data_IF_859079901725
#
_entry.id   IF_859079901725
#
_cell.length_a   1.000
_cell.length_b   1.000
_cell.length_c   1.000
_cell.angle_alpha   90.00
_cell.angle_beta   90.00
_cell.angle_gamma   90.00
#
_symmetry.space_group_name_H-M   'P 1'
#
loop_
_entity.id
_entity.type
_entity.pdbx_description
1 polymer ?
#
# COMPACT_ATOMS: atom_id res chain seq x y z
N UNK A 1 1.56 21.17 1.53
CA UNK A 1 1.41 20.12 2.88
C UNK A 1 0.70 18.55 2.06
N UNK A 2 1.20 17.85 1.70
CA UNK A 2 1.00 16.74 0.52
C UNK A 2 0.27 15.25 1.65
N UNK A 3 -0.77 14.68 1.26
CA UNK A 3 -0.72 13.48 1.80
C UNK A 3 -1.26 12.59 1.33
N UNK A 4 -0.87 11.35 1.83
CA UNK A 4 -1.50 10.33 1.26
C UNK A 4 -2.19 9.39 2.31
N UNK A 5 -2.67 8.56 1.96
CA UNK A 5 -3.13 7.39 3.06
C UNK A 5 -3.67 5.94 2.37
N UNK A 6 -2.80 5.02 3.21
CA UNK A 6 -3.17 3.52 3.27
C UNK A 6 -4.65 3.18 3.95
N UNK A 7 -5.60 3.16 2.67
CA UNK A 7 -6.77 2.46 4.20
C UNK A 7 -6.99 0.68 3.44
N UNK A 8 -6.95 -0.07 5.01
CA UNK A 8 -6.62 -1.76 4.78
C UNK A 8 -8.31 -2.14 5.68
N UNK A 9 -8.84 -2.63 4.50
CA UNK A 9 -10.08 -3.10 4.66
C UNK A 9 -9.74 -4.05 5.30
N UNK A 10 -10.21 -5.30 6.41
CA UNK A 10 -9.58 -6.05 7.49
C UNK A 10 -9.49 -7.49 5.98
N UNK A 11 -8.35 -8.12 5.49
CA UNK A 11 -8.29 -9.18 5.06
C UNK A 11 -6.23 -9.38 5.84
N UNK A 12 -6.30 -10.57 6.02
CA UNK A 12 -5.43 -11.67 5.29
C UNK A 12 -5.32 -12.99 5.85
N UNK A 13 -5.33 -14.24 5.73
CA UNK A 13 -5.20 -15.88 5.75
C UNK A 13 -3.53 -15.39 6.29
N UNK A 14 -3.12 -14.18 5.82
CA UNK A 14 -1.18 -14.27 5.99
C UNK A 14 -0.53 -13.55 7.11
N UNK A 15 -1.82 -12.54 8.01
CA UNK A 15 -1.44 -12.00 9.20
C UNK A 15 -1.79 -12.51 10.55
N UNK A 16 -1.49 -13.99 10.60
CA UNK A 16 -1.39 -14.74 11.37
C UNK A 16 -0.21 -15.24 12.34
N UNK A 17 0.42 -14.48 13.22
CA UNK A 17 1.21 -15.16 13.81
C UNK A 17 0.60 -15.56 14.66
N UNK A 18 0.46 -16.31 15.27
CA UNK A 18 -0.30 -17.51 16.60
C UNK A 18 -2.11 -16.54 16.99
N UNK A 19 -2.77 -16.61 15.49
CA UNK A 19 -4.24 -16.40 15.96
C UNK A 19 -4.91 -17.86 15.41
N UNK A 20 -5.24 -18.73 16.21
CA UNK A 20 -5.67 -19.92 16.29
C UNK A 20 -7.37 -18.99 16.13
N UNK A 21 -8.04 -19.41 15.09
CA UNK A 21 -9.75 -19.85 15.02
C UNK A 21 -10.29 -18.73 13.71
N UNK A 22 -10.48 -19.73 13.01
CA UNK A 22 -11.67 -19.82 11.32
C UNK A 22 -11.69 -19.49 10.23
N UNK A 23 -11.40 -20.35 9.12
CA UNK A 23 -11.70 -19.72 7.83
C UNK A 23 -12.71 -18.51 7.04
N UNK A 24 -12.07 -17.20 7.15
CA UNK A 24 -12.44 -16.14 6.09
C UNK A 24 -12.54 -16.27 4.34
N UNK A 25 -13.56 -16.53 4.12
CA UNK A 25 -13.69 -16.51 2.40
C UNK A 25 -14.10 -15.40 1.94
N UNK A 26 -13.01 -13.89 1.90
CA UNK A 26 -13.34 -13.10 1.55
C UNK A 26 -12.67 -12.30 1.22
N UNK A 27 -12.60 -11.58 -0.17
CA UNK A 27 -11.68 -11.07 -1.15
C UNK A 27 -10.76 -9.67 -0.76
N UNK A 28 -9.73 -8.76 -0.93
CA UNK A 28 -8.80 -8.68 -0.08
C UNK A 28 -9.21 -7.09 -0.64
N UNK A 29 -9.85 -5.40 -0.38
CA UNK A 29 -10.24 -4.77 -0.69
C UNK A 29 -9.02 -3.40 -0.01
N UNK A 30 -8.31 -2.86 -0.89
CA UNK A 30 -7.04 -1.82 -0.06
C UNK A 30 -7.17 -0.58 -0.96
N UNK A 31 -7.04 0.43 -0.30
CA UNK A 31 -7.43 1.65 -1.21
C UNK A 31 -6.33 2.60 -0.79
N UNK A 32 -5.56 2.99 -2.02
CA UNK A 32 -4.30 3.96 -1.66
C UNK A 32 -5.31 5.69 -2.27
N UNK A 33 -4.99 6.47 -1.65
CA UNK A 33 -5.36 7.75 -1.81
C UNK A 33 -4.35 8.82 -1.47
N UNK A 34 -4.16 9.35 -2.73
CA UNK A 34 -2.87 10.55 -2.64
C UNK A 34 -3.72 11.78 -3.20
N UNK A 35 -3.35 12.77 -2.27
CA UNK A 35 -3.85 14.16 -2.33
C UNK A 35 -3.78 15.08 -3.11
N UNK A 36 -2.81 14.73 -4.15
CA UNK A 36 -1.98 15.38 -4.89
C UNK A 36 -1.81 13.86 -6.42
N UNK A 37 -2.23 14.50 -7.15
CA UNK A 37 -2.41 13.24 -8.33
C UNK A 37 -1.16 12.89 -9.34
N UNK A 38 0.14 13.89 -8.70
CA UNK A 38 1.20 13.57 -9.54
C UNK A 38 1.95 12.29 -9.04
N UNK A 39 1.79 12.53 -7.15
CA UNK A 39 2.29 11.19 -6.60
C UNK A 39 2.34 9.87 -7.24
N UNK A 40 0.73 9.62 -7.66
CA UNK A 40 0.27 8.39 -7.89
C UNK A 40 1.46 7.89 -9.41
N UNK A 41 1.79 8.63 -10.26
CA UNK A 41 2.29 8.51 -11.68
C UNK A 41 3.88 8.23 -10.76
N UNK A 42 4.16 9.28 -9.91
CA UNK A 42 5.44 9.11 -9.17
C UNK A 42 5.76 7.69 -8.80
N UNK A 43 4.52 7.06 -8.50
CA UNK A 43 4.48 5.93 -7.54
C UNK A 43 4.31 4.87 -9.11
N UNK A 44 3.62 4.74 -10.28
CA UNK A 44 3.61 4.07 -11.14
C UNK A 44 5.07 3.81 -11.35
N UNK A 45 5.69 4.90 -11.87
CA UNK A 45 7.15 5.22 -12.78
C UNK A 45 7.73 4.14 -11.67
N UNK A 46 7.87 4.28 -10.31
CA UNK A 46 9.02 4.04 -9.70
C UNK A 46 8.74 2.29 -9.41
N UNK A 47 7.62 2.08 -9.85
CA UNK A 47 7.42 0.77 -9.53
C UNK A 47 8.35 -0.03 -10.99
N UNK A 48 7.67 0.87 -12.52
CA UNK A 48 7.99 0.38 -13.23
C UNK A 48 9.88 0.37 -13.27
N UNK A 49 10.51 1.21 -12.62
CA UNK A 49 11.85 1.26 -12.33
C UNK A 49 12.49 0.48 -11.55
N UNK A 50 11.71 -0.20 -11.08
CA UNK A 50 12.10 -1.64 -10.00
C UNK A 50 11.73 -2.76 -10.50
N UNK A 51 11.18 -3.14 -11.75
CA UNK A 51 10.60 -4.34 -12.56
C UNK A 51 9.47 -4.92 -12.07
N UNK A 52 8.46 -3.79 -11.67
CA UNK A 52 7.29 -4.22 -11.27
C UNK A 52 6.58 -3.23 -11.99
N UNK A 53 4.99 -3.57 -11.76
CA UNK A 53 3.80 -2.88 -12.19
C UNK A 53 2.76 -2.84 -11.74
N UNK A 54 2.38 -1.84 -11.23
CA UNK A 54 0.62 -1.49 -10.46
C UNK A 54 0.20 -1.48 -11.54
N UNK A 55 -0.91 -2.07 -11.77
CA UNK A 55 -2.50 -2.05 -12.03
C UNK A 55 -3.49 -1.78 -10.99
N UNK A 56 -4.08 -1.06 -11.47
CA UNK A 56 -5.44 -0.95 -10.32
C UNK A 56 -6.65 -1.32 -11.32
N UNK A 57 -7.45 -2.58 -11.57
CA UNK A 57 -8.95 -3.00 -12.04
C UNK A 57 -9.70 -2.07 -11.15
N UNK A 58 -9.95 -0.73 -11.29
CA UNK A 58 -11.27 0.00 -11.07
C UNK A 58 -12.62 -1.16 -11.04
N UNK A 59 -12.86 -1.55 -12.03
CA UNK A 59 -14.50 -2.42 -12.36
C UNK A 59 -14.31 -3.23 -11.39
N UNK A 60 -13.16 -4.18 -10.83
CA UNK A 60 -13.42 -5.39 -9.62
C UNK A 60 -12.83 -5.25 -8.48
N UNK A 61 -12.22 -4.02 -8.73
CA UNK A 61 -11.43 -3.12 -6.99
C UNK A 61 -10.48 -4.12 -7.08
N UNK A 62 -9.51 -4.40 -7.45
CA UNK A 62 -8.70 -5.84 -7.32
C UNK A 62 -7.44 -4.80 -7.97
N UNK A 63 -6.35 -5.33 -7.34
CA UNK A 63 -4.86 -5.24 -7.64
C UNK A 63 -4.53 -5.61 -8.77
N UNK A 64 -3.82 -5.69 -10.30
CA UNK A 64 -3.55 -6.39 -10.83
C UNK A 64 -1.63 -5.84 -10.93
N UNK A 65 -1.15 -6.71 -11.69
CA UNK A 65 0.16 -6.41 -12.10
C UNK A 65 0.95 -7.34 -11.20
N UNK A 66 2.51 -6.68 -11.14
CA UNK A 66 3.73 -7.44 -10.82
C UNK A 66 4.16 -6.18 -9.53
N UNK A 67 4.29 -7.06 -8.11
CA UNK A 67 5.19 -6.61 -7.30
C UNK A 67 6.22 -5.83 -7.91
N UNK A 68 6.95 -4.95 -7.51
CA UNK A 68 8.69 -4.58 -7.60
C UNK A 68 8.98 -5.13 -7.07
N UNK A 69 10.76 -5.24 -7.46
CA UNK A 69 11.56 -6.13 -6.70
C UNK A 69 12.48 -5.40 -5.96
N UNK A 70 12.36 -5.78 -4.60
CA UNK A 70 13.09 -5.04 -3.33
C UNK A 70 13.83 -5.93 -2.55
N UNK A 71 15.04 -5.27 -2.94
CA UNK A 71 16.06 -6.04 -1.95
C UNK A 71 15.95 -6.78 -0.42
N UNK A 72 15.22 -6.09 0.16
CA UNK A 72 14.80 -5.78 1.41
C UNK A 72 13.90 -6.80 1.82
N UNK A 73 13.20 -6.78 0.65
CA UNK A 73 11.73 -7.73 1.12
C UNK A 73 12.48 -9.43 0.18
N UNK A 74 12.23 -9.99 1.33
CA UNK A 74 12.61 -11.44 1.28
C UNK A 74 11.54 -12.30 1.21
N UNK A 75 10.64 -12.49 1.66
CA UNK A 75 9.29 -12.92 1.79
C UNK A 75 8.48 -12.58 1.28
N UNK A 76 7.23 -12.99 1.59
CA UNK A 76 5.42 -12.79 0.71
C UNK A 76 5.40 -11.34 1.21
N UNK A 77 5.27 -10.65 0.02
CA UNK A 77 4.88 -9.02 0.52
C UNK A 77 3.66 -8.88 -0.18
N UNK A 78 3.04 -7.62 0.38
CA UNK A 78 1.48 -7.44 -0.34
C UNK A 78 1.70 -5.98 -0.40
N UNK A 79 0.85 -5.41 -1.56
CA UNK A 79 1.02 -3.89 -1.93
C UNK A 79 1.18 -3.10 -1.33
N UNK A 80 0.32 -3.11 -0.16
CA UNK A 80 0.38 -2.37 1.28
C UNK A 80 1.97 -2.18 1.40
N UNK A 81 2.56 -2.97 2.04
CA UNK A 81 4.15 -3.11 2.21
C UNK A 81 4.49 -2.49 0.86
N UNK A 82 4.75 -2.43 0.18
CA UNK A 82 5.33 -1.71 -0.65
C UNK A 82 5.24 -0.43 -0.91
N UNK A 83 3.89 0.09 -0.40
CA UNK A 83 2.96 1.41 -0.83
C UNK A 83 4.11 2.10 0.70
N UNK A 84 4.09 1.54 1.78
CA UNK A 84 4.23 2.37 2.83
C UNK A 84 6.00 1.85 2.99
N UNK A 85 6.43 1.27 2.11
CA UNK A 85 7.97 1.02 1.91
C UNK A 85 8.74 2.95 0.98
N UNK A 86 7.93 2.86 -0.05
CA UNK A 86 7.76 3.81 -1.20
C UNK A 86 7.37 5.41 -0.33
N UNK A 87 6.32 5.58 0.19
CA UNK A 87 6.19 6.43 1.24
C UNK A 87 6.77 7.03 1.85
N UNK A 88 7.43 6.31 3.13
CA UNK A 88 8.64 6.49 4.62
C UNK A 88 9.91 6.49 3.70
N UNK A 89 10.71 5.51 2.73
CA UNK A 89 11.99 5.34 2.40
C UNK A 89 12.26 6.18 0.79
N UNK A 90 11.28 6.30 -0.07
CA UNK A 90 11.56 6.86 -1.36
C UNK A 90 10.80 8.35 -1.72
N UNK A 91 10.03 8.33 -0.98
CA UNK A 91 9.17 9.97 -1.37
C UNK A 91 9.27 10.59 -0.36
N UNK A 92 9.82 10.60 0.49
CA UNK A 92 9.80 11.51 1.60
C UNK A 92 8.69 11.99 2.49
N UNK A 93 8.08 10.41 2.57
CA UNK A 93 6.49 11.09 3.56
C UNK A 93 6.98 10.77 5.12
N UNK A 94 6.53 11.14 5.53
CA UNK A 94 6.16 10.75 7.29
C UNK A 94 5.16 10.12 7.44
N UNK A 95 4.93 9.09 8.84
CA UNK A 95 4.08 8.76 9.41
C UNK A 95 3.04 9.98 10.02
N UNK A 96 1.96 10.06 9.73
CA UNK A 96 1.19 11.21 10.65
C UNK A 96 -0.04 10.19 11.75
N UNK A 97 -0.71 9.58 11.35
CA UNK A 97 -1.57 9.12 12.48
C UNK A 97 -2.21 7.63 11.89
N UNK A 98 -2.87 7.04 12.25
CA UNK A 98 -3.67 5.95 12.16
C UNK A 98 -5.46 6.57 11.94
N UNK A 99 -5.95 5.74 11.00
CA UNK A 99 -7.76 5.88 10.92
C UNK A 99 -8.30 4.71 11.37
N UNK A 100 -9.23 5.08 12.64
CA UNK A 100 -9.79 3.66 13.57
C UNK A 100 -11.07 4.42 12.80
N UNK A 101 -12.55 3.29 12.68
CA UNK A 101 -12.36 1.47 12.44
C UNK A 101 -11.08 1.02 11.74
N UNK A 102 -10.87 1.81 10.33
CA UNK A 102 -10.50 1.03 9.34
C UNK A 102 -9.24 0.78 8.88
N UNK A 103 -8.83 0.15 10.14
CA UNK A 103 -7.28 0.03 10.12
C UNK A 103 -5.87 0.98 9.05
N UNK A 104 -6.56 2.49 8.91
CA UNK A 104 -6.10 2.92 7.78
C UNK A 104 -4.47 4.08 8.60
N UNK A 105 -3.64 3.95 7.53
CA UNK A 105 -2.66 4.98 7.96
C UNK A 105 -2.80 5.99 6.98
N UNK A 106 -2.32 7.49 8.04
CA UNK A 106 -1.94 9.02 6.94
C UNK A 106 -0.59 9.32 7.14
N UNK A 107 -0.36 9.94 5.77
CA UNK A 107 1.18 9.41 5.42
C UNK A 107 0.92 11.55 5.50
N UNK A 108 2.23 12.69 5.83
CA UNK A 108 2.08 13.57 5.73
C UNK A 108 3.63 13.93 4.79
N UNK A 109 3.74 14.72 3.96
CA UNK A 109 5.24 15.28 3.24
C UNK A 109 4.81 17.05 2.95
N UNK A 110 5.73 17.14 4.03
CA UNK A 110 5.97 19.01 4.00
C UNK A 110 6.41 19.23 2.67
N UNK A 111 5.74 20.32 1.72
CA UNK A 111 6.52 21.40 0.89
C UNK A 111 8.09 21.64 1.34
N UNK A 112 8.64 21.43 0.65
CA UNK A 112 10.36 22.32 1.20
C UNK A 112 10.47 24.10 0.47
#
# INVERSE_FOLDING_TARGET
MTTAKIIRHRHKYHHYLNDDLKSVKEETFFKIIFSDPAEFEFFKKWCLDNEGKYDYDKENSCQRGSLPKIESFKDEICWCDIMTYYLLHISGYRFYSTIHPYKGEVYVKSEA
#
